data_IF_638489464892
#
_entry.id   IF_638489464892
#
_cell.length_a   1.000
_cell.length_b   1.000
_cell.length_c   1.000
_cell.angle_alpha   90.00
_cell.angle_beta   90.00
_cell.angle_gamma   90.00
#
_symmetry.space_group_name_H-M   'P 1'
#
loop_
_entity.id
_entity.type
_entity.pdbx_description
1 polymer ?
#
# COMPACT_ATOMS: atom_id res chain seq x y z
N UNK A 1 -7.38 -2.62 24.82
CA UNK A 1 -6.31 -2.45 25.37
C UNK A 1 -4.85 -3.40 25.12
N UNK A 2 -5.17 -4.66 25.62
CA UNK A 2 -4.12 -5.59 25.47
C UNK A 2 -3.96 -6.68 24.22
N UNK A 3 -5.88 -6.77 24.03
CA UNK A 3 -5.92 -7.59 23.21
C UNK A 3 -5.21 -7.04 21.65
N UNK A 4 -5.79 -5.75 21.11
CA UNK A 4 -5.79 -5.26 19.93
C UNK A 4 -4.20 -5.08 19.46
N UNK A 5 -3.63 -4.87 20.43
CA UNK A 5 -1.91 -4.85 19.80
C UNK A 5 -1.36 -6.16 19.61
N UNK A 6 -2.32 -7.79 19.91
CA UNK A 6 -1.68 -8.91 19.67
C UNK A 6 -2.24 -9.16 17.78
N UNK A 7 -3.24 -8.35 17.70
CA UNK A 7 -4.15 -9.09 16.38
C UNK A 7 -3.47 -8.17 15.63
N UNK A 8 -3.31 -6.95 15.56
CA UNK A 8 -2.37 -6.22 14.50
C UNK A 8 -0.83 -6.87 14.33
N UNK A 9 -0.60 -7.35 14.96
CA UNK A 9 1.45 -7.65 15.04
C UNK A 9 1.39 -8.52 13.58
N UNK A 10 0.62 -9.36 12.97
CA UNK A 10 0.72 -10.19 12.03
C UNK A 10 0.31 -8.99 10.11
N UNK A 11 -0.48 -8.63 10.29
CA UNK A 11 -0.88 -7.18 9.40
C UNK A 11 0.53 -6.49 9.57
N UNK A 12 0.81 -6.00 10.63
CA UNK A 12 2.34 -4.51 10.42
C UNK A 12 3.32 -5.71 9.47
N UNK A 13 3.81 -7.22 10.40
CA UNK A 13 4.61 -8.16 9.44
C UNK A 13 4.47 -8.07 8.17
N UNK A 14 3.20 -8.65 7.75
CA UNK A 14 3.03 -8.80 6.47
C UNK A 14 2.98 -6.96 5.16
N UNK A 15 2.39 -6.07 6.08
CA UNK A 15 3.06 -4.64 5.39
C UNK A 15 4.43 -4.64 5.26
N UNK A 16 5.12 -4.60 6.25
CA UNK A 16 6.69 -4.52 5.97
C UNK A 16 7.00 -5.81 5.32
N UNK A 17 6.51 -7.42 4.79
CA UNK A 17 7.02 -8.22 3.68
C UNK A 17 6.73 -7.57 2.22
N UNK A 18 5.47 -6.76 2.17
CA UNK A 18 4.66 -5.75 1.25
C UNK A 18 6.43 -5.13 0.63
N UNK A 19 6.29 -3.92 2.14
CA UNK A 19 7.70 -3.12 1.42
C UNK A 19 8.48 -3.45 0.65
N UNK A 20 9.39 -4.53 1.83
CA UNK A 20 10.44 -5.32 1.39
C UNK A 20 10.51 -5.76 -0.52
N UNK A 21 9.52 -6.27 -0.40
CA UNK A 21 9.44 -7.19 -1.99
C UNK A 21 9.22 -5.80 -3.19
N UNK A 22 8.62 -5.13 -2.60
CA UNK A 22 8.48 -3.79 -3.57
C UNK A 22 9.60 -2.87 -3.61
N UNK A 23 10.63 -2.67 -2.85
CA UNK A 23 12.10 -2.28 -2.82
C UNK A 23 12.71 -3.05 -3.23
N UNK A 24 12.71 -4.64 -3.56
CA UNK A 24 13.48 -5.31 -4.39
C UNK A 24 13.24 -5.26 -5.76
N UNK A 25 11.47 -4.93 -6.10
CA UNK A 25 11.04 -4.56 -7.41
C UNK A 25 11.71 -3.42 -7.97
N UNK A 26 11.95 -2.17 -7.27
CA UNK A 26 12.86 -0.81 -7.24
C UNK A 26 13.93 -0.88 -8.05
N UNK A 27 14.67 -1.90 -7.23
CA UNK A 27 15.98 -2.35 -7.48
C UNK A 27 16.13 -2.97 -9.19
N UNK A 28 15.20 -3.97 -8.81
CA UNK A 28 15.58 -4.89 -10.61
C UNK A 28 15.18 -4.05 -11.60
N UNK A 29 14.08 -2.99 -11.29
CA UNK A 29 13.17 -2.22 -12.44
C UNK A 29 14.47 -2.13 -13.69
N UNK A 30 13.73 -2.50 -14.89
CA UNK A 30 14.82 -2.39 -16.18
C UNK A 30 14.65 -0.53 -16.58
N UNK A 31 13.63 -0.81 -16.75
CA UNK A 31 12.49 0.58 -17.26
C UNK A 31 12.08 1.79 -15.91
N UNK A 32 12.05 3.04 -16.76
CA UNK A 32 12.22 3.88 -15.49
C UNK A 32 10.27 4.14 -14.83
N UNK A 33 9.67 3.59 -16.42
CA UNK A 33 8.02 3.44 -15.40
C UNK A 33 7.72 2.28 -15.07
N UNK A 34 8.41 1.29 -14.39
CA UNK A 34 8.54 0.15 -13.80
C UNK A 34 9.34 0.54 -12.59
N UNK A 35 10.15 1.27 -12.34
CA UNK A 35 11.00 1.89 -11.48
C UNK A 35 10.09 2.92 -10.48
N UNK A 36 9.02 3.93 -11.10
CA UNK A 36 8.78 4.51 -10.65
C UNK A 36 6.93 3.74 -10.00
N UNK A 37 6.49 2.90 -10.64
CA UNK A 37 5.14 2.74 -10.16
C UNK A 37 5.58 1.60 -9.05
N UNK A 38 7.07 1.46 -8.66
CA UNK A 38 6.89 0.06 -7.68
C UNK A 38 7.55 1.35 -6.55
N UNK A 39 7.96 2.13 -6.84
CA UNK A 39 8.20 3.61 -6.08
C UNK A 39 7.01 3.85 -5.22
N UNK A 40 5.84 3.97 -6.03
CA UNK A 40 4.55 4.50 -5.81
C UNK A 40 4.66 3.45 -4.88
N UNK A 41 4.27 2.06 -5.18
CA UNK A 41 3.67 1.02 -4.03
C UNK A 41 4.14 0.89 -2.82
N UNK A 42 5.92 1.11 -2.66
CA UNK A 42 6.59 1.49 -1.64
C UNK A 42 5.53 2.54 -0.87
N UNK A 43 5.81 3.74 -1.09
CA UNK A 43 4.84 4.76 -0.73
C UNK A 43 3.95 4.49 -0.09
N UNK A 44 2.98 3.67 -1.00
CA UNK A 44 1.60 3.25 -0.22
C UNK A 44 1.67 2.67 0.56
N UNK A 45 2.33 1.14 0.63
CA UNK A 45 2.54 0.89 1.57
C UNK A 45 3.32 1.15 3.30
N UNK A 46 3.82 2.62 3.17
CA UNK A 46 4.61 2.98 4.07
C UNK A 46 3.38 3.93 4.68
N UNK A 47 2.26 4.92 3.64
CA UNK A 47 1.35 5.15 4.21
C UNK A 47 0.32 4.25 4.85
N UNK A 48 0.06 3.04 4.67
CA UNK A 48 -1.01 1.96 5.31
C UNK A 48 -0.34 1.97 6.18
N UNK A 49 1.16 1.54 7.07
CA UNK A 49 1.77 1.20 7.96
C UNK A 49 1.98 2.53 8.94
N UNK A 50 1.91 3.81 8.39
CA UNK A 50 1.75 4.80 9.54
C UNK A 50 0.54 4.84 10.09
N UNK A 51 -0.86 4.55 8.87
CA UNK A 51 -2.14 4.49 9.38
C UNK A 51 -2.63 3.35 10.76
N UNK A 52 -2.03 1.99 10.96
CA UNK A 52 -1.99 1.06 11.32
C UNK A 52 -0.94 1.73 13.05
N UNK A 53 0.04 2.64 12.61
CA UNK A 53 0.81 2.85 14.22
C UNK A 53 0.29 4.18 14.13
N UNK A 54 -0.78 4.80 14.09
CA UNK A 54 -0.79 6.12 14.50
C UNK A 54 -0.60 6.23 15.98
N UNK A 55 -1.05 5.48 16.95
CA UNK A 55 -0.87 5.55 18.34
C UNK A 55 0.80 5.72 18.85
N UNK A 56 1.83 5.31 17.88
CA UNK A 56 2.97 5.54 18.58
C UNK A 56 3.99 6.71 18.57
N UNK A 57 3.21 7.83 17.61
CA UNK A 57 3.48 8.82 17.85
C UNK A 57 2.93 9.83 19.79
N UNK A 58 1.89 9.37 20.13
CA UNK A 58 1.24 9.35 21.36
C UNK A 58 2.24 8.90 22.66
N UNK A 59 3.15 7.68 22.13
CA UNK A 59 4.09 7.16 22.99
C UNK A 59 5.52 8.20 23.26
N UNK A 60 6.42 8.83 22.31
CA UNK A 60 7.08 9.71 22.45
C UNK A 60 7.21 11.33 22.26
N UNK A 61 6.04 11.73 21.83
CA UNK A 61 5.77 13.11 21.36
C UNK A 61 4.57 13.83 22.36
N UNK A 62 5.12 14.84 23.14
CA UNK A 62 4.44 15.29 23.84
C UNK A 62 2.69 15.99 23.38
N UNK A 63 2.08 16.20 24.22
CA UNK A 63 0.53 16.48 23.65
C UNK A 63 0.60 17.74 23.27
N UNK A 64 1.84 18.53 23.91
CA UNK A 64 1.63 19.99 23.97
C UNK A 64 2.64 20.37 22.45
N UNK A 65 3.37 19.41 22.47
CA UNK A 65 4.34 19.78 20.84
C UNK A 65 3.53 20.58 19.95
N UNK A 66 4.07 21.98 19.62
CA UNK A 66 4.10 22.73 18.57
C UNK A 66 4.82 23.59 17.95
N UNK A 67 4.83 23.04 16.83
CA UNK A 67 6.21 23.66 15.46
C UNK A 67 5.80 24.69 14.63
N UNK A 68 6.25 26.04 14.42
CA UNK A 68 5.97 26.62 13.59
C UNK A 68 4.34 27.34 14.35
N UNK A 69 3.58 27.42 15.11
CA UNK A 69 2.44 27.71 15.90
C UNK A 69 1.31 26.36 15.03
N UNK A 70 1.91 25.01 14.56
CA UNK A 70 0.93 24.14 14.89
C UNK A 70 0.93 22.90 15.35
N UNK A 71 0.17 21.91 15.38
CA UNK A 71 0.55 20.69 16.23
C UNK A 71 1.30 19.95 15.59
N UNK A 72 1.72 18.60 16.06
CA UNK A 72 2.50 17.35 15.37
C UNK A 72 1.68 16.69 14.72
N UNK A 73 -0.03 16.92 15.25
CA UNK A 73 -1.11 16.22 14.02
C UNK A 73 -1.17 16.92 12.46
N UNK A 74 -1.03 18.47 12.47
CA UNK A 74 -1.36 18.83 11.47
C UNK A 74 0.15 18.84 10.60
N UNK A 75 0.99 18.87 11.36
CA UNK A 75 2.44 18.12 10.55
C UNK A 75 2.90 16.80 9.99
N UNK A 76 1.69 15.73 10.70
CA UNK A 76 1.65 14.40 10.48
C UNK A 76 0.71 14.82 9.23
N UNK A 77 -0.46 15.34 8.81
CA UNK A 77 -1.30 15.53 7.83
C UNK A 77 -0.30 15.97 6.52
N UNK A 78 -0.15 17.14 6.97
CA UNK A 78 0.92 18.23 5.96
C UNK A 78 1.84 16.90 5.16
N UNK A 79 2.43 16.07 5.76
CA UNK A 79 3.44 15.02 5.11
C UNK A 79 2.56 14.00 4.67
N UNK A 80 1.92 13.99 4.97
CA UNK A 80 0.85 12.63 4.48
C UNK A 80 0.35 12.72 3.29
N UNK A 81 -0.33 14.18 3.40
CA UNK A 81 -1.03 15.02 1.76
C UNK A 81 -0.13 14.81 1.09
N UNK A 82 1.60 15.12 1.17
CA UNK A 82 2.59 15.32 0.21
C UNK A 82 2.81 13.39 -0.04
N UNK A 83 3.05 12.75 0.32
CA UNK A 83 3.18 11.24 0.20
C UNK A 83 1.86 11.10 -0.76
N UNK A 84 0.55 11.16 -0.49
CA UNK A 84 -0.38 10.69 -1.21
C UNK A 84 -0.21 11.68 -2.88
N UNK A 85 0.18 13.11 -2.55
CA UNK A 85 0.53 13.86 -4.22
C UNK A 85 1.48 13.00 -4.69
N UNK A 86 2.27 12.59 -4.08
CA UNK A 86 3.19 11.82 -4.95
C UNK A 86 3.26 10.19 -4.79
N UNK A 87 2.42 9.34 -4.22
CA UNK A 87 1.77 8.38 -5.18
C UNK A 87 1.32 8.78 -6.09
N UNK A 88 0.24 9.45 -5.98
CA UNK A 88 -0.81 9.81 -7.41
C UNK A 88 -0.01 10.44 -8.42
N UNK A 89 0.87 10.78 -8.45
CA UNK A 89 1.38 11.65 -9.41
C UNK A 89 2.22 10.63 -9.95
N UNK A 90 3.24 9.79 -9.55
CA UNK A 90 3.77 8.21 -9.65
C UNK A 90 2.88 7.65 -10.91
N UNK A 91 1.62 7.15 -10.24
CA UNK A 91 0.54 6.10 -10.45
C UNK A 91 0.21 6.96 -12.20
N UNK A 92 0.19 8.32 -11.97
CA UNK A 92 -0.56 8.93 -13.00
C UNK A 92 0.99 8.88 -14.29
N UNK A 93 1.82 9.37 -13.80
CA UNK A 93 3.16 9.23 -14.76
C UNK A 93 3.11 7.46 -15.13
N UNK A 94 2.92 6.77 -15.00
CA UNK A 94 3.42 5.04 -14.86
C UNK A 94 1.72 4.56 -15.12
N UNK A 95 1.23 5.53 -15.32
CA UNK A 95 -0.50 5.15 -15.88
C UNK A 95 -0.39 4.21 -17.02
N UNK A 96 0.27 3.76 -17.93
CA UNK A 96 0.62 2.44 -18.59
C UNK A 96 0.48 0.91 -18.36
N UNK A 97 1.94 1.76 -17.32
CA UNK A 97 2.57 0.33 -16.46
C UNK A 97 1.28 -0.08 -15.80
N UNK A 98 0.91 0.64 -14.71
CA UNK A 98 -0.40 0.23 -13.62
C UNK A 98 -2.07 -0.35 -14.60
N UNK A 99 -1.92 -0.13 -16.16
CA UNK A 99 -3.30 -0.45 -16.55
C UNK A 99 -2.40 -2.06 -16.93
N UNK A 100 -1.61 -2.08 -17.29
CA UNK A 100 -0.74 -3.71 -17.88
C UNK A 100 -0.61 -4.42 -16.09
N UNK A 101 -0.54 -3.92 -15.26
CA UNK A 101 -0.33 -4.60 -14.16
C UNK A 101 -1.70 -5.28 -13.87
N UNK A 102 -2.94 -3.92 -13.86
CA UNK A 102 -4.10 -4.34 -13.65
C UNK A 102 -4.53 -5.43 -14.51
N UNK A 103 -4.37 -5.68 -15.57
CA UNK A 103 -5.14 -6.28 -16.53
C UNK A 103 -4.39 -7.77 -16.62
N UNK A 104 -3.31 -7.28 -15.69
CA UNK A 104 -2.66 -9.03 -15.46
C UNK A 104 -3.02 -9.44 -14.46
N UNK A 105 -3.78 -8.83 -13.34
CA UNK A 105 -4.32 -9.53 -12.12
C UNK A 105 -5.80 -10.10 -12.90
N UNK A 106 -6.37 -11.49 -12.21
CA UNK A 106 -7.38 -12.06 -12.58
C UNK A 106 -8.80 -11.54 -11.63
N UNK A 107 -9.62 -11.54 -12.32
CA UNK A 107 -10.87 -10.78 -12.23
C UNK A 107 -11.58 -11.27 -10.45
N UNK A 108 -11.47 -12.37 -9.90
CA UNK A 108 -11.98 -12.98 -8.92
C UNK A 108 -11.17 -12.58 -7.49
N UNK A 109 -9.74 -11.79 -8.10
CA UNK A 109 -8.88 -11.48 -6.84
C UNK A 109 -9.54 -9.53 -6.27
N UNK A 110 -9.90 -9.04 -7.37
CA UNK A 110 -10.49 -7.78 -7.19
C UNK A 110 -12.18 -7.98 -6.45
N UNK A 111 -12.95 -8.66 -6.64
CA UNK A 111 -14.12 -9.63 -6.27
C UNK A 111 -13.72 -9.85 -4.48
N UNK A 112 -12.75 -10.43 -4.15
CA UNK A 112 -12.30 -10.48 -2.92
C UNK A 112 -11.88 -9.36 -2.02
N UNK A 113 -11.06 -8.47 -3.16
CA UNK A 113 -10.43 -7.30 -2.70
C UNK A 113 -11.32 -6.56 -1.68
N UNK A 114 -12.44 -6.23 -2.77
CA UNK A 114 -13.93 -5.51 -2.47
C UNK A 114 -14.88 -6.23 -1.44
N UNK A 115 -15.18 -7.38 -1.17
CA UNK A 115 -15.87 -8.02 -0.12
C UNK A 115 -15.03 -7.97 0.85
N UNK A 116 -13.36 -7.44 1.24
CA UNK A 116 -12.87 -7.80 2.27
C UNK A 116 -12.85 -6.36 2.69
N UNK A 117 -12.95 -4.91 2.02
CA UNK A 117 -12.74 -4.11 1.93
C UNK A 117 -14.09 -3.70 2.63
N UNK A 118 -15.34 -3.86 2.20
CA UNK A 118 -16.72 -3.74 2.48
C UNK A 118 -16.81 -4.83 4.21
N UNK A 119 -15.88 -5.67 4.66
CA UNK A 119 -16.67 -6.25 5.46
C UNK A 119 -15.58 -5.75 6.80
N UNK A 120 -14.56 -5.37 6.11
CA UNK A 120 -13.98 -3.90 7.02
C UNK A 120 -14.09 -2.84 7.12
N UNK A 121 -15.05 -2.25 6.85
CA UNK A 121 -15.66 -1.30 7.11
C UNK A 121 -17.36 -1.28 7.51
N UNK A 122 -17.72 -2.36 7.87
CA UNK A 122 -18.78 -3.23 8.06
C UNK A 122 -18.61 -3.56 9.74
N UNK A 123 -17.16 -4.21 9.95
CA UNK A 123 -17.11 -4.50 11.28
C UNK A 123 -16.35 -3.09 11.97
N UNK A 124 -15.77 -2.09 11.36
CA UNK A 124 -15.42 -0.74 12.00
C UNK A 124 -16.73 -0.16 12.84
N UNK A 125 -17.53 0.00 11.86
CA UNK A 125 -18.95 0.88 12.29
C UNK A 125 -19.94 -0.27 12.84
N UNK A 126 -19.41 -0.90 13.07
CA UNK A 126 -20.56 -2.21 14.06
C UNK A 126 -21.44 -2.48 12.89
N UNK A 127 -21.61 -2.28 11.82
CA UNK A 127 -22.89 -2.11 10.66
C UNK A 127 -23.17 -3.86 10.52
N UNK A 128 -24.24 -4.66 11.24
CA UNK A 128 -24.86 -5.68 11.28
C UNK A 128 -23.80 -6.79 12.07
N UNK A 129 -22.84 -6.60 12.61
CA UNK A 129 -22.21 -6.90 13.23
C UNK A 129 -21.65 -6.52 14.69
N UNK A 130 -21.97 -7.62 15.93
CA UNK A 130 -21.70 -6.52 17.64
C UNK A 130 -20.36 -6.28 17.90
N UNK A 131 -20.43 -4.96 18.43
CA UNK A 131 -19.07 -4.42 18.74
C UNK A 131 -18.00 -5.15 19.14
N UNK A 132 -18.39 -6.48 19.61
CA UNK A 132 -17.22 -7.07 20.44
C UNK A 132 -16.52 -7.95 19.32
N UNK A 133 -17.14 -8.10 18.32
CA UNK A 133 -16.23 -8.72 17.29
C UNK A 133 -16.22 -8.07 16.43
N UNK A 134 -16.90 -6.65 15.91
CA UNK A 134 -16.17 -6.25 14.71
C UNK A 134 -15.20 -5.11 14.51
N UNK A 135 -14.54 -5.27 15.62
CA UNK A 135 -12.98 -4.74 15.73
C UNK A 135 -11.76 -6.16 15.31
N UNK A 136 -12.46 -7.51 15.61
CA UNK A 136 -11.31 -8.80 15.48
C UNK A 136 -12.36 -9.31 14.04
N UNK A 137 -13.11 -9.00 13.47
CA UNK A 137 -13.50 -9.08 11.99
C UNK A 137 -12.78 -7.85 10.55
N UNK A 138 -12.59 -6.78 11.34
CA UNK A 138 -12.17 -5.76 10.70
C UNK A 138 -10.68 -6.08 10.45
N UNK A 139 -9.94 -6.53 11.61
CA UNK A 139 -8.57 -6.39 11.24
C UNK A 139 -8.32 -8.04 10.86
N UNK A 140 -8.93 -9.33 11.02
CA UNK A 140 -9.03 -10.35 10.05
C UNK A 140 -9.33 -9.87 8.31
N UNK A 141 -9.96 -8.70 8.27
CA UNK A 141 -10.77 -8.98 6.94
C UNK A 141 -9.74 -7.64 6.40
N UNK A 142 -8.41 -6.91 6.77
CA UNK A 142 -7.60 -6.35 6.58
C UNK A 142 -5.79 -7.18 6.68
N UNK A 143 -5.99 -7.91 7.22
CA UNK A 143 -5.00 -8.94 7.18
C UNK A 143 -4.97 -10.00 6.42
N UNK A 144 -6.42 -10.43 5.76
CA UNK A 144 -6.55 -10.86 4.78
C UNK A 144 -5.96 -9.62 3.22
N UNK A 145 -6.27 -9.08 3.27
CA UNK A 145 -5.71 -7.72 1.77
C UNK A 145 -4.84 -8.13 2.23
N UNK A 146 -4.00 -7.87 3.33
CA UNK A 146 -2.30 -7.61 3.03
C UNK A 146 -2.13 -9.07 2.38
N UNK A 147 -2.53 -10.17 2.96
CA UNK A 147 -2.38 -11.41 2.53
C UNK A 147 -2.49 -11.78 1.01
N UNK A 148 -3.29 -11.08 0.79
CA UNK A 148 -3.46 -11.42 -0.73
C UNK A 148 -2.84 -10.25 -1.38
N UNK A 149 -2.47 -9.13 -1.28
CA UNK A 149 -1.23 -8.36 -1.73
C UNK A 149 -0.08 -9.09 -1.43
N UNK A 150 0.18 -9.70 -1.11
CA UNK A 150 1.87 -10.35 -0.45
C UNK A 150 2.09 -11.27 -1.10
N UNK A 151 0.83 -12.39 -1.67
CA UNK A 151 1.11 -13.46 -1.73
C UNK A 151 1.12 -12.98 -3.93
N UNK A 152 0.54 -11.83 -4.23
CA UNK A 152 0.26 -11.20 -5.40
C UNK A 152 1.54 -10.98 -6.19
N UNK A 153 2.07 -9.96 -5.07
CA UNK A 153 3.84 -9.30 -5.12
C UNK A 153 4.44 -10.24 -5.07
N UNK A 154 4.52 -11.29 -4.64
CA UNK A 154 5.31 -12.25 -3.91
C UNK A 154 5.40 -13.19 -5.47
N UNK A 155 4.18 -13.40 -5.70
CA UNK A 155 4.39 -13.99 -7.05
C UNK A 155 4.81 -13.64 -8.61
N UNK A 156 4.75 -12.02 -8.55
CA UNK A 156 5.27 -11.35 -9.32
C UNK A 156 6.41 -11.35 -10.08
N UNK A 157 6.63 -11.38 -10.98
CA UNK A 157 8.05 -11.04 -12.20
C UNK A 157 8.21 -10.04 -12.98
N UNK A 158 8.97 -9.12 -12.21
CA UNK A 158 8.83 -7.78 -12.42
C UNK A 158 9.73 -8.02 -14.20
N UNK A 159 11.25 -8.53 -14.29
CA UNK A 159 11.89 -8.84 -15.19
C UNK A 159 11.09 -9.44 -16.61
N UNK A 160 10.37 -10.50 -16.20
CA UNK A 160 9.36 -10.90 -17.23
C UNK A 160 8.46 -10.14 -17.92
N UNK A 161 7.50 -9.59 -16.55
CA UNK A 161 6.72 -8.92 -16.78
C UNK A 161 6.42 -7.35 -18.13
N UNK A 162 7.67 -6.75 -17.60
CA UNK A 162 8.68 -5.70 -18.43
C UNK A 162 9.35 -6.45 -19.84
N UNK A 163 9.45 -7.32 -19.73
CA UNK A 163 10.16 -8.15 -21.43
C UNK A 163 8.99 -8.53 -22.19
N UNK A 164 7.47 -8.73 -21.84
CA UNK A 164 6.42 -8.77 -22.27
C UNK A 164 5.18 -7.82 -22.41
N UNK A 165 5.76 -6.78 -21.78
CA UNK A 165 5.09 -5.37 -22.22
C UNK A 165 5.69 -5.03 -23.71
N UNK A 166 4.97 -4.62 -24.60
CA UNK A 166 5.14 -4.29 -26.02
C UNK A 166 5.64 -3.60 -25.65
N UNK A 167 7.27 -3.38 -25.78
CA UNK A 167 8.18 -2.34 -26.37
C UNK A 167 7.36 -1.35 -27.30
N UNK A 168 6.90 -0.50 -26.94
CA UNK A 168 6.71 0.92 -27.59
C UNK A 168 7.88 1.34 -28.40
N UNK A 169 8.15 0.13 -29.79
CA UNK A 169 8.88 0.29 -30.74
C UNK A 169 9.58 2.44 -30.67
N UNK A 170 10.19 2.32 -30.20
CA UNK A 170 10.98 3.74 -30.35
C UNK A 170 12.19 4.34 -29.93
N UNK A 171 12.90 3.64 -29.73
CA UNK A 171 14.29 3.80 -29.36
C UNK A 171 14.77 2.02 -29.76
N UNK A 172 14.28 1.69 -31.10
CA UNK A 172 15.80 1.15 -31.91
C UNK A 172 15.59 1.29 -33.23
N UNK A 173 15.90 3.46 -33.24
CA UNK A 173 16.12 4.50 -34.52
C UNK A 173 17.11 5.31 -34.38
N UNK A 174 18.33 4.74 -33.45
CA UNK A 174 19.71 5.32 -33.23
C UNK A 174 20.60 4.22 -32.90
N UNK A 175 20.92 3.64 -34.36
CA UNK A 175 21.72 3.68 -35.31
C UNK A 175 22.48 3.74 -36.44
N UNK A 176 22.98 5.01 -36.55
CA UNK A 176 23.68 5.50 -37.75
C UNK A 176 25.04 5.98 -37.61
#
# INVERSE_FOLDING_TARGET
>A
MAADGIIEIPGIILLIACILRCVQYVVQSESKQSLYFWLASVLTFFAVIRRELNYLPELFIASDFSLLNQSYDWWEDAVLLIVYLLIVGLLAYTWRYLWAVLKSVPVYLYLMIVGLALLEYMGENAIMIPQGWGEIVEEMAETGVYTIALTYIWRFKPLMFERRLPLNKRYSSCQA
#
